data_IF_054634132570
#
_entry.id   IF_054634132570
#
_cell.length_a   1.000
_cell.length_b   1.000
_cell.length_c   1.000
_cell.angle_alpha   90.00
_cell.angle_beta   90.00
_cell.angle_gamma   90.00
#
_symmetry.space_group_name_H-M   'P 1'
#
loop_
_entity.id
_entity.type
_entity.pdbx_description
1 polymer ?
#
# COMPACT_ATOMS: atom_id res chain seq x y z
N UNK A 1 -12.24 -0.05 -12.33
CA UNK A 1 -11.36 -1.00 -11.68
C UNK A 1 -11.98 -2.09 -10.89
N UNK A 2 -12.37 -1.58 -9.26
CA UNK A 2 -13.00 -2.38 -8.85
C UNK A 2 -13.28 -3.74 -9.66
N UNK A 3 -14.63 -3.31 -9.84
CA UNK A 3 -15.37 -4.25 -10.75
C UNK A 3 -14.79 -5.73 -11.55
N UNK A 4 -13.29 -4.82 -12.34
CA UNK A 4 -13.04 -5.42 -13.13
C UNK A 4 -12.06 -6.28 -11.95
N UNK A 5 -11.00 -6.03 -11.43
CA UNK A 5 -10.28 -6.97 -10.33
C UNK A 5 -11.42 -7.81 -9.60
N UNK A 6 -12.65 -7.88 -9.06
CA UNK A 6 -13.57 -8.28 -8.75
C UNK A 6 -13.91 -9.37 -9.77
N UNK A 7 -13.98 -9.13 -10.49
CA UNK A 7 -14.53 -10.66 -11.51
C UNK A 7 -13.00 -10.95 -12.51
N UNK A 8 -11.79 -10.71 -11.87
CA UNK A 8 -10.83 -11.77 -12.01
C UNK A 8 -10.91 -12.46 -10.48
N UNK A 9 -11.17 -12.61 -9.79
CA UNK A 9 -11.43 -13.13 -8.38
C UNK A 9 -9.90 -12.65 -7.21
N UNK A 10 -9.65 -11.47 -7.07
CA UNK A 10 -9.03 -10.73 -6.49
C UNK A 10 -10.01 -9.99 -5.37
N UNK A 11 -9.27 -10.48 -4.14
CA UNK A 11 -9.88 -9.62 -2.94
C UNK A 11 -9.42 -8.36 -2.11
N UNK A 12 -10.34 -7.38 -2.62
CA UNK A 12 -10.20 -6.24 -1.93
C UNK A 12 -10.01 -6.33 -0.35
N UNK A 13 -8.92 -5.47 -0.34
CA UNK A 13 -8.35 -5.85 1.58
C UNK A 13 -8.41 -4.19 2.18
N UNK A 14 -7.58 -4.13 3.15
CA UNK A 14 -7.81 -3.17 3.62
C UNK A 14 -6.51 -3.31 4.69
N UNK A 15 -5.02 -2.12 4.28
CA UNK A 15 -3.98 -2.46 4.95
C UNK A 15 -3.77 -1.73 5.94
N UNK A 16 -3.13 -1.78 6.77
CA UNK A 16 -2.91 -0.76 8.45
C UNK A 16 -2.20 0.96 7.43
N UNK A 17 -2.80 1.79 8.07
CA UNK A 17 -2.17 3.15 7.46
C UNK A 17 -0.54 3.87 8.28
N UNK A 18 -0.76 2.94 9.72
CA UNK A 18 0.27 3.50 10.73
C UNK A 18 0.83 2.48 10.52
N UNK A 19 2.49 2.74 10.53
CA UNK A 19 3.47 1.34 10.16
C UNK A 19 4.14 1.77 11.37
N UNK A 20 5.09 0.56 11.95
CA UNK A 20 6.35 0.84 13.31
C UNK A 20 7.58 1.21 11.59
N UNK A 21 7.40 1.07 11.06
CA UNK A 21 8.66 1.11 9.92
C UNK A 21 8.08 1.85 8.81
N UNK A 22 8.17 2.82 7.82
CA UNK A 22 7.68 3.04 6.77
C UNK A 22 9.11 2.03 5.59
N UNK A 23 8.11 1.49 4.75
CA UNK A 23 8.79 0.60 3.42
C UNK A 23 7.45 1.20 2.51
N UNK A 24 8.19 -0.36 1.14
CA UNK A 24 7.71 -0.44 0.05
C UNK A 24 7.74 0.75 -0.81
N UNK A 25 8.52 1.50 -0.89
CA UNK A 25 9.39 3.13 -1.63
C UNK A 25 10.01 3.52 -1.07
N UNK A 26 10.80 4.11 -1.75
CA UNK A 26 11.52 5.45 -1.65
C UNK A 26 11.08 6.89 -1.31
N UNK A 27 10.57 7.07 -0.01
CA UNK A 27 9.94 8.14 -0.17
C UNK A 27 10.25 8.61 1.15
N UNK A 28 10.56 9.84 1.82
CA UNK A 28 10.17 10.57 3.33
C UNK A 28 8.96 10.25 3.34
N UNK A 29 8.71 9.29 5.40
CA UNK A 29 7.09 9.51 5.35
C UNK A 29 6.99 11.18 6.75
N UNK A 30 6.10 10.64 6.73
CA UNK A 30 5.12 11.80 7.76
C UNK A 30 5.37 10.70 9.19
N UNK A 31 5.85 11.13 10.14
CA UNK A 31 6.09 10.74 11.76
C UNK A 31 5.00 11.41 12.40
N UNK A 32 4.27 10.55 13.62
CA UNK A 32 3.32 10.75 13.66
C UNK A 32 3.86 9.91 15.62
N UNK A 33 3.34 10.23 16.52
CA UNK A 33 3.22 9.58 17.97
C UNK A 33 1.99 9.10 18.73
N UNK A 34 2.35 7.59 19.01
CA UNK A 34 0.97 7.37 19.56
C UNK A 34 1.23 6.84 21.49
N UNK A 35 0.76 8.16 22.21
CA UNK A 35 1.08 8.79 23.15
C UNK A 35 0.65 7.65 24.60
N UNK A 36 -0.13 6.60 24.50
CA UNK A 36 -0.34 5.40 25.25
C UNK A 36 0.61 4.91 25.42
N UNK A 37 1.03 3.91 24.03
CA UNK A 37 2.37 3.44 23.88
C UNK A 37 3.86 3.80 23.97
N UNK A 38 3.85 4.99 24.07
CA UNK A 38 5.03 6.03 23.82
C UNK A 38 6.46 5.43 22.39
N UNK A 39 5.10 5.09 21.66
CA UNK A 39 6.28 4.81 20.18
C UNK A 39 5.86 5.92 19.10
N UNK A 40 7.05 5.76 18.42
CA UNK A 40 6.76 6.84 16.67
C UNK A 40 6.08 5.71 15.96
N UNK A 41 4.72 6.38 15.62
CA UNK A 41 4.73 5.73 13.89
C UNK A 41 4.54 6.41 13.24
N UNK A 42 4.77 5.71 11.55
CA UNK A 42 4.58 6.25 10.38
C UNK A 42 3.78 6.30 9.52
N UNK A 43 3.33 7.11 8.80
CA UNK A 43 2.29 7.03 7.82
C UNK A 43 2.97 6.26 6.46
N UNK A 44 2.03 5.09 5.83
CA UNK A 44 2.47 4.92 4.56
C UNK A 44 2.58 5.20 3.70
N UNK A 45 3.78 4.97 2.98
CA UNK A 45 4.47 5.48 1.55
C UNK A 45 4.18 4.63 0.42
N UNK A 46 3.42 3.31 0.72
CA UNK A 46 3.29 2.16 -0.53
C UNK A 46 2.21 1.29 0.36
N UNK A 47 1.63 0.67 -0.30
CA UNK A 47 0.62 -0.72 0.67
C UNK A 47 1.52 -2.01 0.56
N UNK A 48 2.45 -1.87 -0.14
CA UNK A 48 3.37 -3.06 -1.07
C UNK A 48 3.45 -4.13 0.03
N UNK A 49 4.08 -3.90 1.62
CA UNK A 49 4.45 -4.48 2.59
C UNK A 49 3.49 -5.72 2.79
N UNK A 50 2.37 -4.84 3.25
CA UNK A 50 1.27 -5.92 3.84
C UNK A 50 0.75 -6.44 3.11
N UNK A 51 0.50 -6.38 1.63
CA UNK A 51 0.01 -6.92 0.50
C UNK A 51 0.93 -8.16 0.37
N UNK A 52 2.09 -8.04 0.17
CA UNK A 52 2.97 -9.53 -0.06
C UNK A 52 2.64 -10.48 1.50
N UNK A 53 2.43 -9.71 2.29
CA UNK A 53 2.09 -10.25 3.78
C UNK A 53 1.47 -11.53 3.57
N UNK A 54 -0.05 -10.81 2.86
CA UNK A 54 -0.89 -11.68 2.64
C UNK A 54 -1.12 -12.83 1.84
N UNK A 55 -0.11 -12.67 0.53
CA UNK A 55 -0.09 -13.78 -0.31
C UNK A 55 1.16 -14.75 0.06
N UNK A 56 1.44 -14.37 1.20
CA UNK A 56 2.51 -15.49 2.01
C UNK A 56 1.56 -16.14 2.97
N UNK A 57 0.61 -15.57 3.30
CA UNK A 57 -0.65 -16.11 3.96
C UNK A 57 -1.62 -16.97 3.13
N UNK A 58 -1.32 -17.00 2.11
CA UNK A 58 -2.20 -18.03 1.37
C UNK A 58 -3.28 -16.86 0.45
N UNK A 59 -3.44 -15.50 0.77
CA UNK A 59 -3.98 -15.16 -0.09
C UNK A 59 -3.88 -14.98 -1.58
N UNK A 60 -3.84 -15.70 -2.50
CA UNK A 60 -3.39 -15.69 -3.81
C UNK A 60 -3.53 -14.46 -5.02
N UNK A 61 -4.67 -13.53 -4.54
CA UNK A 61 -4.79 -12.50 -5.00
C UNK A 61 -5.68 -11.56 -4.22
N UNK A 62 -4.70 -10.26 -4.33
CA UNK A 62 -5.04 -9.37 -3.39
C UNK A 62 -4.85 -7.59 -4.22
N UNK A 63 -6.19 -6.78 -3.49
CA UNK A 63 -5.58 -5.60 -3.85
C UNK A 63 -6.21 -4.58 -3.06
N UNK A 64 -5.53 -3.02 -2.66
CA UNK A 64 -5.80 -2.36 -1.96
C UNK A 64 -6.17 -0.62 -2.91
N UNK A 65 -6.88 -0.22 -2.59
CA UNK A 65 -7.34 1.42 -3.44
C UNK A 65 -7.11 1.87 -2.26
N UNK A 66 -5.85 2.52 -1.57
CA UNK A 66 -5.69 3.29 -0.43
C UNK A 66 -5.13 4.37 -0.80
N UNK A 67 -4.82 5.34 0.32
CA UNK A 67 -4.30 6.51 0.52
C UNK A 67 -2.87 6.34 1.19
N UNK A 68 -1.76 6.83 0.48
CA UNK A 68 -0.22 7.07 0.85
C UNK A 68 0.28 8.34 0.91
N UNK A 69 1.01 8.26 2.04
CA UNK A 69 1.43 9.94 2.45
C UNK A 69 2.89 9.87 1.96
N UNK A 70 3.68 11.11 1.44
CA UNK A 70 5.07 11.68 1.59
C UNK A 70 4.85 12.98 1.70
N UNK A 71 6.18 12.89 2.77
CA UNK A 71 6.32 14.57 2.90
C UNK A 71 7.35 14.71 2.75
N UNK A 72 7.02 15.33 1.03
CA UNK A 72 8.28 15.10 -0.11
C UNK A 72 7.86 17.41 -0.30
N UNK A 73 8.56 17.37 -0.73
CA UNK A 73 8.33 18.96 -1.42
C UNK A 73 7.39 19.03 -2.53
N UNK A 74 6.09 20.27 -2.11
CA UNK A 74 4.89 19.96 -2.62
C UNK A 74 5.05 21.28 -3.95
N UNK A 75 5.19 20.77 -5.38
CA UNK A 75 4.92 21.09 -6.55
C UNK A 75 3.33 21.59 -7.32
N UNK A 76 3.30 21.84 -8.47
CA UNK A 76 1.85 21.73 -9.01
C UNK A 76 1.49 20.58 -9.32
N UNK A 77 2.45 19.73 -9.37
CA UNK A 77 1.88 17.81 -9.43
C UNK A 77 1.80 16.95 -8.66
N UNK A 78 2.53 17.33 -7.22
CA UNK A 78 2.57 16.04 -6.26
C UNK A 78 2.19 17.19 -5.46
N UNK A 79 0.90 15.92 -4.46
CA UNK A 79 0.27 16.13 -3.17
C UNK A 79 0.91 15.20 -2.32
N UNK A 80 0.79 15.37 -1.14
CA UNK A 80 1.52 14.93 0.17
C UNK A 80 0.52 13.53 0.55
N UNK A 81 -0.37 13.70 0.26
CA UNK A 81 -1.47 12.56 0.35
C UNK A 81 -2.25 12.07 -1.44
N UNK A 82 -1.38 11.13 -1.83
CA UNK A 82 -2.62 10.62 -3.22
C UNK A 82 -3.21 8.89 -3.18
N UNK A 83 -4.39 8.53 -3.87
CA UNK A 83 -4.97 7.29 -3.91
C UNK A 83 -3.49 7.08 -5.21
N UNK A 84 -3.50 5.21 -4.45
CA UNK A 84 -2.94 3.96 -5.17
C UNK A 84 -3.69 2.97 -4.91
N UNK A 85 -3.65 2.15 -6.28
CA UNK A 85 -3.77 0.58 -6.70
C UNK A 85 -2.46 -0.20 -6.67
N UNK A 86 -2.60 -0.85 -5.73
CA UNK A 86 -1.82 -2.28 -5.56
C UNK A 86 -2.46 -3.52 -5.54
N UNK A 87 -1.64 -4.15 -6.55
CA UNK A 87 -2.41 -5.32 -6.29
C UNK A 87 -1.08 -5.94 -6.17
N UNK A 88 -1.41 -7.52 -6.01
CA UNK A 88 -0.46 -8.71 -5.88
C UNK A 88 -1.20 -9.93 -6.37
N UNK A 89 -0.38 -10.86 -6.97
CA UNK A 89 -1.08 -12.38 -7.66
C UNK A 89 0.17 -12.85 -7.17
N UNK A 90 -0.06 -14.39 -6.80
CA UNK A 90 0.69 -15.77 -6.73
C UNK A 90 1.25 -16.22 -8.40
N UNK A 91 1.95 -16.79 -9.07
CA UNK A 91 2.29 -17.18 -9.85
C UNK A 91 2.27 -16.17 -11.14
N UNK A 92 2.33 -14.97 -10.97
CA UNK A 92 2.44 -13.92 -12.06
C UNK A 92 3.63 -13.56 -12.24
N UNK A 93 4.15 -13.41 -13.19
CA UNK A 93 5.38 -12.78 -13.49
C UNK A 93 4.44 -11.26 -14.25
N UNK A 94 5.96 -10.23 -14.48
CA UNK A 94 5.49 -8.70 -14.83
C UNK A 94 4.78 -9.03 -16.58
N UNK A 95 4.84 -10.14 -17.06
CA UNK A 95 4.04 -10.02 -18.43
C UNK A 95 2.82 -10.25 -17.96
N UNK A 96 2.27 -10.88 -17.45
CA UNK A 96 0.80 -11.59 -17.10
C UNK A 96 0.09 -9.97 -16.34
N UNK A 97 0.77 -9.23 -15.62
CA UNK A 97 0.17 -8.54 -15.00
C UNK A 97 0.42 -7.09 -16.30
N UNK A 98 1.07 -7.06 -16.91
CA UNK A 98 1.43 -6.22 -18.10
C UNK A 98 0.17 -6.51 -19.60
N UNK A 99 -0.28 -7.50 -19.08
CA UNK A 99 -1.64 -8.14 -20.20
C UNK A 99 -2.84 -7.67 -19.70
#
# INVERSE_FOLDING_TARGET
VRKYLDSNDYQEVETPVLHNQAGGANARPFITHHNALNIDLYLRIALELHLKRLIVGGLERVYEIGRVFRNEGMDTRHNPEFTMLESYVAYFDFNDVMD
#
